data_IF_113210186299
#
_entry.id   IF_113210186299
#
_cell.length_a   1.000
_cell.length_b   1.000
_cell.length_c   1.000
_cell.angle_alpha   90.00
_cell.angle_beta   90.00
_cell.angle_gamma   90.00
#
_symmetry.space_group_name_H-M   'P 1'
#
loop_
_entity.id
_entity.type
_entity.pdbx_description
1 polymer ?
#
# COMPACT_ATOMS: atom_id res chain seq x y z
N UNK A 1 2.08 42.40 14.38
CA UNK A 1 2.43 40.85 15.15
C UNK A 1 3.64 40.69 16.08
N UNK A 2 3.30 40.31 17.04
CA UNK A 2 4.52 39.88 18.21
C UNK A 2 5.26 39.10 17.83
N UNK A 3 6.81 39.38 18.03
CA UNK A 3 7.69 38.10 18.06
C UNK A 3 7.50 36.75 18.38
N UNK A 4 6.44 36.86 19.28
CA UNK A 4 6.02 35.22 20.34
C UNK A 4 4.74 35.28 19.14
N UNK A 5 4.11 35.92 18.22
CA UNK A 5 3.12 35.37 17.30
C UNK A 5 3.84 34.50 15.87
N UNK A 6 5.02 35.20 15.55
CA UNK A 6 5.66 34.65 14.68
C UNK A 6 6.17 34.20 14.76
N UNK A 7 7.01 33.75 16.52
CA UNK A 7 7.41 32.18 16.53
C UNK A 7 6.84 31.16 16.91
N UNK A 8 5.39 31.20 16.87
CA UNK A 8 4.51 30.12 16.86
C UNK A 8 3.59 29.67 15.45
N UNK A 9 3.87 30.49 15.14
CA UNK A 9 3.42 30.54 13.61
C UNK A 9 4.31 29.93 12.68
N UNK A 10 5.59 29.98 12.95
CA UNK A 10 6.86 29.26 12.36
C UNK A 10 6.67 27.76 13.10
N UNK A 11 6.62 27.44 14.20
CA UNK A 11 6.61 26.18 14.74
C UNK A 11 5.21 25.56 14.22
N UNK A 12 4.03 26.16 14.04
CA UNK A 12 2.73 25.41 13.81
C UNK A 12 3.30 25.31 12.32
N UNK A 13 3.83 25.71 11.09
CA UNK A 13 4.48 25.44 10.43
C UNK A 13 4.98 24.28 10.39
N UNK A 14 6.27 23.94 10.81
CA UNK A 14 7.07 23.21 10.95
C UNK A 14 6.56 22.13 11.47
N UNK A 15 5.45 21.94 12.42
CA UNK A 15 4.75 20.80 13.05
C UNK A 15 3.90 20.45 11.59
N UNK A 16 3.01 21.16 11.38
CA UNK A 16 2.56 20.69 9.93
C UNK A 16 3.45 19.81 8.99
N UNK A 17 4.66 20.69 8.78
CA UNK A 17 5.33 19.40 7.43
C UNK A 17 5.45 18.58 7.88
N UNK A 18 6.18 18.40 9.15
CA UNK A 18 6.68 17.14 10.11
C UNK A 18 5.76 16.19 10.20
N UNK A 19 4.40 16.46 10.29
CA UNK A 19 2.78 15.71 10.24
C UNK A 19 2.82 14.73 9.06
N UNK A 20 2.88 15.84 8.00
CA UNK A 20 2.92 15.83 6.38
C UNK A 20 3.96 14.57 5.37
N UNK A 21 5.08 14.98 6.36
CA UNK A 21 6.31 14.31 6.22
C UNK A 21 5.99 12.59 6.72
N UNK A 22 5.65 12.66 7.57
CA UNK A 22 5.02 11.40 8.75
C UNK A 22 4.33 10.14 7.84
N UNK A 23 2.89 11.11 7.49
CA UNK A 23 1.92 10.75 7.04
C UNK A 23 2.72 10.06 5.47
N UNK A 24 3.16 10.64 4.48
CA UNK A 24 3.88 10.55 3.52
C UNK A 24 4.80 9.00 3.76
N UNK A 25 5.72 8.79 5.01
CA UNK A 25 6.31 7.91 4.91
C UNK A 25 5.76 6.68 5.41
N UNK A 26 4.61 6.62 6.37
CA UNK A 26 3.89 5.54 6.49
C UNK A 26 2.85 4.85 4.54
N UNK A 27 2.67 6.24 4.08
CA UNK A 27 2.22 5.54 2.79
C UNK A 27 3.45 4.81 2.20
N UNK A 28 4.66 5.38 1.97
CA UNK A 28 5.55 4.68 1.47
C UNK A 28 6.16 3.75 1.61
N UNK A 29 6.16 3.10 3.31
CA UNK A 29 6.52 1.99 4.09
C UNK A 29 5.13 0.95 3.61
N UNK A 30 3.96 0.98 4.07
CA UNK A 30 2.81 0.51 3.71
C UNK A 30 2.53 0.08 1.81
N UNK A 31 2.97 0.72 0.88
CA UNK A 31 3.41 0.48 -0.21
C UNK A 31 4.41 -0.39 -0.70
N UNK A 32 5.52 -0.02 0.14
CA UNK A 32 7.06 -1.01 -0.18
C UNK A 32 6.38 -2.49 1.07
N UNK A 33 5.69 -2.92 1.90
CA UNK A 33 5.44 -3.93 2.17
C UNK A 33 4.81 -4.97 1.49
N UNK A 34 3.13 -3.96 0.88
CA UNK A 34 2.52 -4.84 -0.24
C UNK A 34 3.19 -5.28 -1.65
N UNK A 35 4.41 -4.39 -1.86
CA UNK A 35 5.43 -4.90 -2.80
C UNK A 35 5.86 -6.50 -2.70
N UNK A 36 6.59 -6.37 -1.52
CA UNK A 36 7.62 -7.30 -0.94
C UNK A 36 6.80 -8.59 -0.69
N UNK A 37 5.22 -8.22 0.12
CA UNK A 37 4.75 -9.48 0.07
C UNK A 37 4.27 -10.25 -0.95
N UNK A 38 3.88 -9.19 -1.74
CA UNK A 38 2.88 -9.68 -3.46
C UNK A 38 4.26 -10.49 -3.74
N UNK A 39 5.45 -9.60 -4.19
CA UNK A 39 6.78 -10.33 -4.72
C UNK A 39 7.08 -11.94 -3.89
N UNK A 40 6.96 -11.89 -2.59
CA UNK A 40 7.18 -13.41 -2.26
C UNK A 40 6.12 -14.26 -2.64
N UNK A 41 4.95 -13.49 -2.35
CA UNK A 41 3.60 -14.84 -3.08
C UNK A 41 3.55 -15.34 -3.99
N UNK A 42 4.08 -14.66 -5.29
CA UNK A 42 3.89 -14.60 -6.34
C UNK A 42 5.44 -16.09 -6.53
N UNK A 43 6.40 -15.74 -6.06
CA UNK A 43 7.94 -16.43 -5.88
C UNK A 43 7.28 -18.15 -5.18
N UNK A 44 6.26 -18.13 -4.09
CA UNK A 44 5.65 -18.91 -3.27
C UNK A 44 4.84 -19.91 -4.51
N UNK A 45 4.02 -19.09 -5.23
CA UNK A 45 3.25 -19.68 -6.42
C UNK A 45 3.83 -20.60 -7.23
N UNK A 46 4.95 -20.27 -7.44
CA UNK A 46 6.00 -20.77 -8.95
C UNK A 46 6.20 -21.88 -8.09
N UNK A 47 6.60 -22.20 -6.68
CA UNK A 47 6.68 -23.59 -5.98
C UNK A 47 5.99 -24.62 -6.01
N UNK A 48 4.27 -24.00 -5.74
CA UNK A 48 3.36 -25.07 -5.82
C UNK A 48 2.90 -26.04 -6.61
N UNK A 49 2.39 -27.48 -6.29
CA UNK A 49 1.21 -28.31 -7.29
C UNK A 49 0.62 -27.39 -8.00
N UNK A 50 0.32 -27.60 -9.03
CA UNK A 50 -1.05 -26.64 -9.91
C UNK A 50 -1.82 -26.31 -8.99
N UNK A 51 -2.69 -28.15 -8.44
CA UNK A 51 -4.09 -27.58 -8.15
C UNK A 51 -3.69 -26.56 -6.74
N UNK A 52 -2.78 -27.05 -5.73
CA UNK A 52 -2.40 -25.94 -4.71
C UNK A 52 -2.59 -24.33 -4.70
N UNK A 53 -1.27 -24.07 -6.12
CA UNK A 53 -1.59 -22.39 -7.07
C UNK A 53 -2.74 -22.39 -7.25
N UNK A 54 -3.52 -23.41 -7.96
CA UNK A 54 -5.09 -22.92 -8.26
C UNK A 54 -6.03 -22.66 -7.26
N UNK A 55 -5.85 -23.33 -6.50
CA UNK A 55 -6.98 -22.95 -5.31
C UNK A 55 -6.25 -21.48 -4.02
N UNK A 56 -4.95 -21.49 -3.96
CA UNK A 56 -4.21 -20.36 -3.73
C UNK A 56 -5.08 -18.86 -4.32
N UNK A 57 -4.56 -19.01 -5.80
CA UNK A 57 -4.95 -18.29 -6.59
C UNK A 57 -6.46 -17.73 -6.28
N UNK A 58 -7.34 -19.17 -6.55
CA UNK A 58 -8.73 -18.45 -6.55
C UNK A 58 -9.01 -17.47 -5.51
N UNK A 59 -9.05 -17.97 -3.94
CA UNK A 59 -8.95 -17.44 -2.89
C UNK A 59 -8.38 -16.06 -2.85
N UNK A 60 -7.37 -15.32 -3.44
CA UNK A 60 -6.38 -14.32 -3.85
C UNK A 60 -7.42 -13.29 -4.78
N UNK A 61 -8.67 -13.94 -5.63
CA UNK A 61 -8.87 -13.34 -6.66
C UNK A 61 -10.40 -12.95 -6.10
N UNK A 62 -10.39 -13.78 -5.03
CA UNK A 62 -12.09 -13.79 -4.22
C UNK A 62 -11.91 -12.00 -3.18
N UNK A 63 -10.59 -11.40 -3.20
CA UNK A 63 -10.21 -10.45 -2.64
C UNK A 63 -10.19 -9.14 -3.80
N UNK A 64 -10.21 -9.31 -4.99
CA UNK A 64 -10.05 -8.20 -5.98
C UNK A 64 -11.44 -7.54 -6.18
N UNK A 65 -11.79 -7.12 -5.74
CA UNK A 65 -13.33 -6.28 -5.63
C UNK A 65 -13.33 -5.52 -6.82
N UNK A 66 -12.49 -4.34 -7.16
CA UNK A 66 -12.28 -3.40 -8.22
C UNK A 66 -12.31 -4.12 -9.58
N UNK A 67 -13.86 -3.54 -10.66
CA UNK A 67 -13.79 -4.04 -11.53
C UNK A 67 -12.56 -3.73 -12.51
N UNK A 68 -12.46 -2.55 -12.44
CA UNK A 68 -10.67 -2.36 -13.41
C UNK A 68 -9.52 -3.56 -13.23
N UNK A 69 -9.39 -3.68 -11.84
CA UNK A 69 -8.21 -4.57 -11.04
C UNK A 69 -8.41 -5.97 -11.88
N UNK A 70 -9.96 -6.59 -11.38
CA UNK A 70 -11.13 -8.13 -12.24
C UNK A 70 -10.00 -7.85 -13.77
N UNK A 71 -10.60 -7.47 -14.54
CA UNK A 71 -10.14 -6.91 -15.86
C UNK A 71 -8.79 -6.88 -16.67
N UNK A 72 -7.89 -6.38 -15.27
CA UNK A 72 -6.06 -6.42 -15.83
C UNK A 72 -5.87 -7.56 -15.46
N UNK A 73 -6.18 -8.09 -14.57
CA UNK A 73 -6.10 -9.50 -14.38
C UNK A 73 -6.21 -10.87 -14.63
N UNK A 74 -7.56 -10.55 -16.07
CA UNK A 74 -8.01 -11.19 -16.82
C UNK A 74 -9.23 -12.04 -15.95
N UNK A 75 -9.82 -11.77 -14.67
CA UNK A 75 -10.48 -12.15 -13.79
C UNK A 75 -12.43 -12.16 -14.40
N UNK A 76 -13.14 -12.97 -14.66
CA UNK A 76 -14.57 -12.54 -15.21
C UNK A 76 -15.11 -11.94 -14.02
N UNK A 77 -16.23 -11.28 -14.25
CA UNK A 77 -16.72 -10.06 -13.24
C UNK A 77 -17.41 -11.35 -12.38
#
# INVERSE_FOLDING_TARGET
>A
MSKRDQQISQLEERLRALRAAAASQVRKDDTRRKIILGHALIKHLETLPPEKRKALLAGLHAYVTRPSDRRFLGLAD
#
